data_IF_934739847433
#
_entry.id   IF_934739847433
#
_cell.length_a   1.000
_cell.length_b   1.000
_cell.length_c   1.000
_cell.angle_alpha   90.00
_cell.angle_beta   90.00
_cell.angle_gamma   90.00
#
_symmetry.space_group_name_H-M   'P 1'
#
loop_
_entity.id
_entity.type
_entity.pdbx_description
1 polymer ?
#
# COMPACT_ATOMS: atom_id res chain seq x y z
N UNK A 1 20.49 -45.31 69.86
CA UNK A 1 21.75 -44.54 70.22
C UNK A 1 22.85 -45.51 69.17
N UNK A 2 23.00 -46.16 69.03
CA UNK A 2 24.41 -46.71 68.21
C UNK A 2 24.27 -45.95 66.61
N UNK A 3 22.76 -45.80 66.33
CA UNK A 3 22.76 -45.00 65.11
C UNK A 3 23.12 -43.60 64.67
N UNK A 4 23.50 -43.15 65.62
CA UNK A 4 24.20 -41.60 65.26
C UNK A 4 25.96 -41.80 65.97
N UNK A 5 26.26 -42.71 66.00
CA UNK A 5 27.51 -42.84 66.47
C UNK A 5 28.77 -43.18 65.58
N UNK A 6 29.76 -42.50 65.01
CA UNK A 6 31.06 -42.39 63.91
C UNK A 6 31.26 -43.75 63.64
N UNK A 7 31.40 -44.93 62.95
CA UNK A 7 32.03 -46.32 62.85
C UNK A 7 33.62 -45.73 63.82
N UNK A 8 34.14 -44.93 63.29
CA UNK A 8 35.63 -44.89 64.05
C UNK A 8 35.44 -44.81 65.68
N UNK A 9 34.40 -44.31 65.75
CA UNK A 9 33.95 -43.90 67.09
C UNK A 9 33.96 -45.32 67.90
N UNK A 10 33.25 -46.12 67.48
CA UNK A 10 32.61 -47.36 67.62
C UNK A 10 33.49 -48.24 67.79
N UNK A 11 34.18 -48.24 66.59
CA UNK A 11 35.20 -49.22 66.34
C UNK A 11 36.28 -48.78 67.50
N UNK A 12 36.63 -47.81 67.99
CA UNK A 12 37.75 -47.32 68.96
C UNK A 12 37.56 -47.40 69.98
N UNK A 13 35.63 -47.51 70.45
CA UNK A 13 35.24 -47.73 72.12
C UNK A 13 35.34 -49.12 72.24
N UNK A 14 35.09 -49.59 70.98
CA UNK A 14 34.82 -51.24 70.89
C UNK A 14 35.99 -52.04 71.27
N UNK A 15 36.78 -51.63 70.90
CA UNK A 15 38.10 -51.98 70.61
C UNK A 15 38.95 -52.06 71.92
N UNK A 16 38.88 -51.04 72.55
CA UNK A 16 39.28 -50.53 74.25
C UNK A 16 38.40 -51.16 75.48
N UNK A 17 37.33 -50.91 74.90
CA UNK A 17 36.54 -52.23 76.01
C UNK A 17 37.01 -53.56 75.68
N UNK A 18 36.89 -54.23 74.54
CA UNK A 18 37.44 -55.41 74.22
C UNK A 18 38.82 -55.51 74.96
N UNK A 19 39.84 -55.18 75.02
CA UNK A 19 41.19 -54.40 75.76
C UNK A 19 41.02 -54.49 77.41
N UNK A 20 40.02 -53.65 77.82
CA UNK A 20 39.90 -53.86 79.20
C UNK A 20 39.13 -54.97 80.00
N UNK A 21 37.94 -55.50 78.97
CA UNK A 21 37.74 -56.86 79.58
C UNK A 21 38.39 -57.37 79.29
N UNK A 22 39.39 -58.08 78.42
CA UNK A 22 41.07 -59.04 78.10
C UNK A 22 41.36 -58.78 79.46
N UNK A 23 42.07 -57.29 79.99
CA UNK A 23 43.12 -57.51 81.12
C UNK A 23 42.50 -57.77 82.06
N UNK A 24 41.07 -57.27 82.02
CA UNK A 24 40.54 -57.31 83.43
C UNK A 24 40.15 -59.09 83.89
N UNK A 25 39.55 -59.90 82.58
CA UNK A 25 39.51 -61.38 83.00
C UNK A 25 41.08 -61.92 83.34
N UNK A 26 41.85 -61.65 82.39
CA UNK A 26 43.48 -62.25 82.71
C UNK A 26 43.96 -61.79 84.64
N UNK A 27 43.52 -60.71 85.09
CA UNK A 27 43.84 -60.23 86.29
C UNK A 27 42.92 -61.10 87.42
N UNK A 28 41.59 -61.34 86.74
CA UNK A 28 41.13 -62.33 87.67
C UNK A 28 40.85 -63.73 87.81
N UNK A 29 41.52 -64.26 86.89
CA UNK A 29 41.49 -65.59 86.60
C UNK A 29 43.08 -66.45 86.06
N UNK A 30 43.93 -65.67 86.86
CA UNK A 30 45.31 -65.78 86.40
C UNK A 30 46.05 -67.38 86.27
N UNK A 31 45.62 -68.96 87.16
CA UNK A 31 45.90 -69.65 86.50
C UNK A 31 44.77 -71.00 85.65
N UNK A 32 44.61 -70.69 84.76
CA UNK A 32 44.48 -72.10 84.38
C UNK A 32 43.24 -72.09 82.97
N UNK A 33 42.61 -73.82 82.40
CA UNK A 33 42.38 -73.37 81.33
C UNK A 33 41.22 -73.27 80.99
N UNK A 34 40.21 -72.16 82.08
CA UNK A 34 38.77 -71.78 82.08
C UNK A 34 39.03 -70.25 81.31
N UNK A 35 40.57 -69.65 81.97
CA UNK A 35 40.50 -68.61 81.61
C UNK A 35 40.70 -68.26 80.41
N UNK A 36 41.99 -69.54 79.27
CA UNK A 36 42.01 -69.28 77.91
C UNK A 36 40.27 -69.43 77.16
N UNK A 37 39.28 -70.39 77.52
CA UNK A 37 38.11 -70.54 77.18
C UNK A 37 37.33 -69.24 77.17
N UNK A 38 37.16 -68.44 78.28
CA UNK A 38 36.52 -67.62 78.93
C UNK A 38 37.09 -66.10 77.91
N UNK A 39 38.64 -66.40 77.87
CA UNK A 39 38.91 -64.82 76.79
C UNK A 39 38.43 -64.89 75.52
N UNK A 40 39.00 -67.18 74.96
CA UNK A 40 38.49 -66.63 73.37
C UNK A 40 36.59 -66.51 73.56
N UNK A 41 35.95 -67.00 74.31
CA UNK A 41 34.12 -66.45 73.96
C UNK A 41 33.95 -65.12 73.82
N UNK A 42 34.61 -64.52 74.79
CA UNK A 42 34.20 -63.11 74.92
C UNK A 42 34.54 -62.32 73.47
N UNK A 43 35.90 -63.06 73.39
CA UNK A 43 36.83 -62.25 71.59
C UNK A 43 35.81 -62.65 70.27
N UNK A 44 34.92 -63.82 70.79
CA UNK A 44 34.09 -64.34 69.92
C UNK A 44 33.10 -63.86 69.54
N UNK A 45 32.46 -63.36 70.51
CA UNK A 45 31.15 -62.79 71.04
C UNK A 45 31.54 -61.61 69.99
N UNK A 46 32.61 -60.72 70.79
CA UNK A 46 32.92 -59.02 70.31
C UNK A 46 33.23 -58.93 68.67
N UNK A 47 33.51 -60.03 68.16
CA UNK A 47 34.07 -60.27 66.53
C UNK A 47 32.31 -60.29 65.70
N UNK A 48 31.47 -61.40 66.46
CA UNK A 48 29.82 -61.39 66.08
C UNK A 48 29.40 -60.08 65.64
N UNK A 49 29.28 -59.42 67.30
CA UNK A 49 28.91 -57.81 67.10
C UNK A 49 29.29 -56.96 66.35
N UNK A 50 30.71 -57.08 66.42
CA UNK A 50 31.19 -55.96 65.43
C UNK A 50 31.31 -56.61 63.59
N UNK A 51 31.12 -57.47 63.76
CA UNK A 51 30.31 -58.21 62.13
C UNK A 51 29.03 -57.76 62.27
N UNK A 52 28.40 -58.11 63.09
CA UNK A 52 26.86 -56.90 62.64
C UNK A 52 26.87 -55.91 62.61
N UNK A 53 27.32 -55.26 63.22
CA UNK A 53 27.79 -53.90 63.22
C UNK A 53 28.31 -52.94 62.54
N UNK A 54 29.16 -53.27 61.79
CA UNK A 54 29.57 -53.33 60.28
C UNK A 54 28.85 -53.77 59.37
N UNK A 55 27.97 -54.57 59.36
CA UNK A 55 27.60 -54.80 58.14
C UNK A 55 26.38 -54.51 58.14
N UNK A 56 25.62 -53.82 59.38
CA UNK A 56 24.45 -52.87 59.25
C UNK A 56 24.66 -51.35 58.94
N UNK A 57 25.49 -50.45 59.12
CA UNK A 57 25.52 -49.74 59.91
C UNK A 57 26.84 -48.74 58.74
N UNK A 58 27.75 -49.91 58.00
CA UNK A 58 28.46 -49.70 57.15
C UNK A 58 28.35 -50.10 55.54
N UNK A 59 28.24 -51.68 55.52
CA UNK A 59 28.27 -52.19 54.18
C UNK A 59 27.03 -52.32 53.35
N UNK A 60 26.03 -52.40 54.33
CA UNK A 60 24.54 -51.85 53.64
C UNK A 60 24.10 -50.78 53.41
N UNK A 61 24.36 -49.60 54.06
CA UNK A 61 24.11 -48.39 53.70
C UNK A 61 25.14 -47.45 52.30
N UNK A 62 26.69 -48.32 52.16
CA UNK A 62 27.42 -48.20 51.14
C UNK A 62 26.83 -48.86 49.55
N UNK A 63 26.22 -50.40 50.07
CA UNK A 63 25.93 -50.87 48.78
C UNK A 63 24.47 -50.14 48.43
N UNK A 64 23.87 -49.47 48.55
CA UNK A 64 22.48 -48.95 48.92
C UNK A 64 22.66 -47.79 47.79
N UNK A 65 23.72 -46.87 48.58
CA UNK A 65 24.33 -45.71 48.10
C UNK A 65 24.84 -46.26 46.75
N UNK A 66 25.87 -46.76 46.43
CA UNK A 66 26.15 -47.37 45.23
C UNK A 66 25.32 -47.77 44.30
N UNK A 67 23.93 -48.69 44.96
CA UNK A 67 23.31 -49.26 44.14
C UNK A 67 22.30 -47.60 43.18
N UNK A 68 22.02 -46.41 44.45
CA UNK A 68 21.18 -45.43 43.62
C UNK A 68 22.18 -44.96 42.68
N UNK A 69 23.52 -44.53 42.86
CA UNK A 69 24.51 -43.97 41.97
C UNK A 69 24.36 -44.30 40.68
N UNK A 70 24.51 -46.39 40.62
CA UNK A 70 24.30 -46.82 39.24
C UNK A 70 23.06 -46.62 38.84
N UNK A 71 21.81 -46.81 39.37
CA UNK A 71 20.21 -46.01 39.04
C UNK A 71 20.11 -44.25 38.30
N UNK A 72 21.03 -43.83 38.93
CA UNK A 72 21.18 -42.40 38.45
C UNK A 72 22.09 -42.32 37.46
N UNK A 73 22.71 -43.11 37.42
CA UNK A 73 23.70 -42.77 35.96
C UNK A 73 23.01 -43.47 34.69
N UNK A 74 22.10 -44.83 35.41
CA UNK A 74 21.39 -45.28 34.27
C UNK A 74 19.94 -44.38 33.45
N UNK A 75 19.84 -43.03 34.52
CA UNK A 75 18.94 -42.11 33.70
C UNK A 75 17.76 -42.31 34.71
N UNK A 76 17.64 -43.29 35.92
CA UNK A 76 16.32 -43.73 36.77
C UNK A 76 16.83 -42.26 38.07
N UNK A 77 16.37 -41.41 37.52
CA UNK A 77 16.12 -39.96 38.64
C UNK A 77 15.38 -39.69 39.20
N UNK A 78 13.98 -40.80 39.58
CA UNK A 78 13.37 -41.27 40.63
C UNK A 78 14.02 -41.77 42.06
N UNK A 79 15.07 -42.14 41.61
CA UNK A 79 15.24 -43.19 43.01
C UNK A 79 15.54 -41.98 44.74
N UNK A 80 15.19 -41.91 45.52
CA UNK A 80 15.48 -41.64 46.37
C UNK A 80 15.82 -42.82 47.78
N UNK A 81 16.94 -42.29 47.50
CA UNK A 81 18.20 -43.24 49.34
C UNK A 81 17.27 -42.91 50.32
N UNK A 82 16.58 -43.89 51.03
CA UNK A 82 16.10 -43.79 52.90
C UNK A 82 17.49 -43.40 53.76
N UNK A 83 17.43 -42.96 54.43
CA UNK A 83 18.32 -42.04 55.28
C UNK A 83 19.05 -43.50 56.31
N UNK A 84 19.87 -43.51 56.46
CA UNK A 84 20.78 -44.72 57.59
C UNK A 84 21.24 -44.06 58.74
N UNK A 85 20.89 -42.64 58.96
CA UNK A 85 21.62 -41.73 60.61
C UNK A 85 22.18 -41.09 60.13
N UNK A 86 23.46 -40.68 60.91
CA UNK A 86 24.17 -39.34 60.86
C UNK A 86 25.38 -40.40 60.86
N UNK A 87 25.88 -41.49 60.57
CA UNK A 87 26.75 -41.82 60.55
C UNK A 87 27.61 -41.72 59.13
N UNK A 88 28.67 -42.12 58.85
CA UNK A 88 29.59 -41.92 57.76
C UNK A 88 29.28 -41.66 56.37
N UNK A 89 28.53 -42.81 56.15
CA UNK A 89 27.74 -43.14 54.71
C UNK A 89 26.10 -42.31 54.94
N UNK A 90 25.45 -42.63 55.83
CA UNK A 90 24.31 -41.69 55.93
C UNK A 90 24.20 -40.26 55.93
N UNK A 91 25.80 -39.36 56.25
CA UNK A 91 26.05 -37.85 55.57
C UNK A 91 26.24 -37.42 54.42
N UNK A 92 26.02 -39.07 53.32
CA UNK A 92 26.60 -38.67 52.11
C UNK A 92 25.50 -38.45 50.91
N UNK A 93 24.13 -39.06 51.72
CA UNK A 93 22.68 -39.70 51.03
C UNK A 93 21.87 -38.74 51.06
N UNK A 94 21.76 -36.93 51.99
CA UNK A 94 21.04 -36.13 51.22
C UNK A 94 21.47 -35.04 50.21
N UNK A 95 23.07 -35.59 50.30
CA UNK A 95 23.91 -34.50 48.85
C UNK A 95 23.66 -35.38 47.42
N UNK A 96 23.24 -37.00 47.79
CA UNK A 96 22.92 -37.15 46.44
C UNK A 96 21.32 -37.74 45.84
N UNK A 97 20.48 -36.95 47.37
CA UNK A 97 19.38 -37.16 46.93
C UNK A 97 18.92 -35.53 46.06
N UNK A 98 19.91 -34.87 46.59
CA UNK A 98 19.69 -33.45 46.32
C UNK A 98 20.30 -33.44 44.58
N UNK A 99 21.47 -34.08 44.68
CA UNK A 99 22.07 -34.27 42.90
C UNK A 99 21.01 -34.81 41.60
N UNK A 100 20.16 -35.72 42.52
CA UNK A 100 19.48 -36.72 41.45
C UNK A 100 17.77 -35.42 41.14
N UNK A 101 17.57 -35.08 42.83
CA UNK A 101 16.16 -34.05 42.22
C UNK A 101 17.12 -32.97 41.01
N UNK A 102 18.30 -31.99 41.66
CA UNK A 102 18.36 -30.81 40.70
C UNK A 102 18.33 -31.48 39.27
N UNK A 103 18.88 -33.16 38.98
CA UNK A 103 19.53 -33.24 37.54
C UNK A 103 17.78 -34.08 37.19
N UNK A 104 16.79 -34.27 37.80
CA UNK A 104 15.19 -33.95 37.63
C UNK A 104 14.59 -33.08 37.09
N UNK A 105 14.86 -32.22 38.40
CA UNK A 105 13.88 -30.39 37.72
C UNK A 105 14.78 -30.51 36.33
N UNK A 106 16.08 -30.05 36.31
CA UNK A 106 16.67 -29.53 34.70
C UNK A 106 16.52 -30.59 33.75
N UNK A 107 16.08 -31.86 33.77
CA UNK A 107 15.71 -32.65 32.78
C UNK A 107 13.85 -31.86 32.39
N UNK A 108 13.24 -31.79 33.54
CA UNK A 108 12.04 -31.00 33.36
C UNK A 108 11.81 -30.09 32.68
N UNK A 109 13.30 -29.13 33.04
CA UNK A 109 12.36 -27.80 32.18
C UNK A 109 12.88 -27.72 31.09
N UNK A 110 14.29 -28.85 30.42
CA UNK A 110 14.56 -29.06 29.39
C UNK A 110 13.64 -29.51 28.56
N UNK A 111 12.93 -30.40 29.16
CA UNK A 111 11.29 -30.71 28.20
C UNK A 111 10.69 -30.13 27.87
N UNK A 112 10.06 -29.27 29.18
CA UNK A 112 8.61 -28.34 28.69
C UNK A 112 9.48 -27.04 27.91
N UNK A 113 10.50 -26.61 27.76
CA UNK A 113 11.42 -25.64 27.00
C UNK A 113 11.44 -26.47 25.37
N UNK A 114 11.69 -27.42 25.27
CA UNK A 114 11.84 -28.32 24.07
C UNK A 114 10.19 -28.50 23.32
N UNK A 115 9.28 -28.57 24.49
CA UNK A 115 7.95 -28.52 23.84
C UNK A 115 7.47 -27.21 23.54
N UNK A 116 7.88 -26.48 24.23
CA UNK A 116 7.62 -24.83 24.08
C UNK A 116 8.14 -24.82 22.60
N UNK A 117 9.38 -24.75 22.47
CA UNK A 117 10.12 -24.81 20.95
C UNK A 117 9.79 -25.29 19.83
N UNK A 118 9.25 -26.74 19.94
CA UNK A 118 8.50 -27.60 19.06
C UNK A 118 7.18 -26.68 18.31
N UNK A 119 6.21 -25.89 19.33
CA UNK A 119 5.21 -25.35 19.28
C UNK A 119 5.47 -24.25 18.39
N UNK A 120 6.55 -23.47 18.74
CA UNK A 120 6.93 -22.45 18.55
C UNK A 120 7.60 -22.15 16.58
N UNK A 121 7.81 -23.70 17.03
CA UNK A 121 8.55 -23.90 15.41
C UNK A 121 7.14 -24.45 13.95
N UNK A 122 6.11 -24.74 14.63
CA UNK A 122 5.15 -25.17 14.38
C UNK A 122 4.52 -23.75 13.80
N UNK A 123 4.58 -22.84 14.26
CA UNK A 123 3.81 -21.86 14.46
C UNK A 123 4.85 -21.02 13.18
N UNK A 124 5.74 -20.81 13.47
CA UNK A 124 6.61 -20.09 12.87
C UNK A 124 6.59 -20.72 10.87
N UNK A 125 6.60 -21.96 11.02
CA UNK A 125 6.07 -22.82 9.34
C UNK A 125 4.55 -22.24 9.25
N UNK A 126 3.91 -22.70 9.65
CA UNK A 126 2.10 -21.93 10.17
C UNK A 126 2.36 -20.64 9.08
N UNK A 127 3.40 -19.44 9.72
CA UNK A 127 3.00 -18.23 9.45
C UNK A 127 4.11 -18.29 8.36
N UNK A 128 4.93 -18.99 7.96
CA UNK A 128 5.46 -18.88 6.36
C UNK A 128 5.33 -19.03 5.26
N UNK A 129 3.97 -20.12 5.56
CA UNK A 129 3.21 -20.15 4.81
C UNK A 129 1.95 -19.19 4.50
N UNK A 130 1.60 -18.83 5.44
CA UNK A 130 0.80 -18.44 5.08
C UNK A 130 1.17 -16.93 4.86
N UNK A 131 2.40 -16.19 5.17
CA UNK A 131 3.51 -15.22 4.14
C UNK A 131 3.47 -15.14 2.70
N UNK A 132 3.91 -16.63 2.21
CA UNK A 132 4.40 -17.34 1.19
C UNK A 132 2.78 -16.63 -0.10
N UNK A 133 1.58 -16.98 0.67
CA UNK A 133 0.57 -17.15 0.19
C UNK A 133 0.46 -15.43 -0.14
N UNK A 134 0.09 -14.81 0.74
CA UNK A 134 0.46 -13.27 0.67
C UNK A 134 1.34 -12.02 0.05
N UNK A 135 1.95 -13.14 -0.19
CA UNK A 135 3.55 -12.56 -0.97
C UNK A 135 3.20 -12.95 -2.17
N UNK A 136 2.68 -14.00 -2.38
CA UNK A 136 1.78 -14.41 -4.26
C UNK A 136 0.75 -13.63 -4.58
N UNK A 137 0.25 -13.36 -3.67
CA UNK A 137 -1.23 -12.66 -4.07
C UNK A 137 -0.35 -11.00 -4.27
N UNK A 138 0.27 -10.48 -3.63
CA UNK A 138 1.01 -9.33 -3.80
C UNK A 138 1.44 -9.21 -5.23
N UNK A 139 2.16 -9.95 -5.36
CA UNK A 139 3.15 -10.14 -6.83
C UNK A 139 2.00 -9.95 -7.78
N UNK A 140 0.84 -11.14 -7.81
CA UNK A 140 -0.03 -11.12 -8.88
C UNK A 140 -0.99 -9.11 -9.09
N UNK A 141 -1.13 -8.63 -8.11
CA UNK A 141 -1.44 -7.50 -7.44
C UNK A 141 -0.56 -6.16 -8.09
N UNK A 142 0.74 -6.42 -8.08
CA UNK A 142 2.03 -5.86 -8.44
C UNK A 142 2.07 -6.04 -10.14
N UNK A 143 1.95 -6.89 -10.71
CA UNK A 143 1.70 -7.22 -12.20
C UNK A 143 0.30 -6.44 -12.67
N UNK A 144 -0.68 -6.80 -12.48
CA UNK A 144 -1.82 -6.27 -12.51
C UNK A 144 -1.21 -4.45 -12.48
N UNK A 145 -1.07 -4.23 -11.74
CA UNK A 145 -0.99 -2.42 -11.36
C UNK A 145 0.17 -1.89 -12.17
N UNK A 146 1.17 -2.80 -12.61
CA UNK A 146 2.27 -2.19 -13.88
C UNK A 146 1.69 -2.20 -15.51
N UNK A 147 0.58 -2.91 -15.27
CA UNK A 147 0.01 -3.05 -16.96
C UNK A 147 -0.90 -2.07 -16.71
N UNK A 148 -1.95 -1.65 -15.58
CA UNK A 148 -2.71 -0.64 -15.59
C UNK A 148 -1.99 0.84 -15.80
N UNK A 149 -0.57 0.77 -15.14
CA UNK A 149 0.87 2.07 -15.41
C UNK A 149 1.19 2.16 -16.49
N UNK A 150 0.95 1.20 -17.47
CA UNK A 150 1.37 0.98 -18.82
C UNK A 150 0.40 1.68 -19.67
N UNK A 151 -0.91 0.97 -19.95
CA UNK A 151 -1.50 1.47 -20.49
C UNK A 151 -2.39 3.52 -19.66
N UNK A 152 -2.39 3.65 -18.48
CA UNK A 152 -2.64 5.22 -18.39
C UNK A 152 -1.02 5.85 -19.18
N UNK A 153 -0.02 5.51 -18.68
CA UNK A 153 1.49 6.00 -19.49
C UNK A 153 1.07 6.48 -21.20
N UNK A 154 0.25 5.41 -21.74
CA UNK A 154 -0.24 5.15 -23.23
C UNK A 154 -1.36 6.71 -23.30
N UNK A 155 -2.10 6.24 -22.13
CA UNK A 155 -3.56 7.30 -22.49
C UNK A 155 -2.89 8.74 -22.17
N UNK A 156 -2.21 9.11 -21.15
CA UNK A 156 -1.54 10.52 -21.32
C UNK A 156 -0.58 10.86 -22.63
N UNK A 157 0.37 9.80 -23.15
CA UNK A 157 1.01 10.27 -24.35
C UNK A 157 0.02 10.73 -25.72
N UNK A 158 -1.02 10.14 -25.63
CA UNK A 158 -2.37 10.21 -26.45
C UNK A 158 -3.08 11.54 -26.33
N UNK A 159 -2.94 11.93 -24.62
CA UNK A 159 -3.73 13.01 -24.18
C UNK A 159 -2.57 13.87 -24.82
N UNK A 160 -1.94 14.11 -24.62
CA UNK A 160 -0.63 14.91 -25.25
C UNK A 160 -0.72 15.53 -26.79
N UNK A 161 -0.88 14.20 -27.13
CA UNK A 161 -0.97 14.25 -29.11
C UNK A 161 -1.94 15.06 -29.26
N UNK A 162 -3.18 14.76 -28.35
CA UNK A 162 -4.49 15.20 -28.99
C UNK A 162 -4.51 16.73 -28.44
N UNK A 163 -3.71 17.12 -27.45
CA UNK A 163 -4.01 18.43 -26.99
C UNK A 163 -3.43 19.26 -28.22
N UNK A 164 -1.68 18.84 -28.15
CA UNK A 164 -1.17 19.54 -29.04
C UNK A 164 -2.14 19.87 -30.72
N UNK A 165 -2.66 18.81 -31.38
CA UNK A 165 -3.38 19.15 -32.26
C UNK A 165 -4.77 19.82 -32.16
N UNK A 166 -5.56 19.59 -31.15
CA UNK A 166 -6.66 20.31 -31.13
C UNK A 166 -6.10 22.33 -31.04
N UNK A 167 -4.56 22.48 -29.85
CA UNK A 167 -4.55 23.90 -29.43
C UNK A 167 -3.86 24.20 -31.28
N UNK A 168 -3.53 23.55 -32.29
CA UNK A 168 -3.17 23.64 -34.12
C UNK A 168 -4.52 23.83 -34.46
N UNK A 169 -5.48 23.29 -34.44
CA UNK A 169 -6.50 23.86 -34.96
C UNK A 169 -7.30 24.72 -34.39
N UNK A 170 -7.13 25.13 -33.26
CA UNK A 170 -7.75 26.73 -32.58
C UNK A 170 -7.41 27.56 -32.92
N UNK A 171 -5.85 28.01 -33.31
CA UNK A 171 -4.87 28.33 -33.74
C UNK A 171 -5.26 28.76 -35.47
N UNK A 172 -5.92 27.65 -36.52
CA UNK A 172 -5.77 27.47 -37.38
C UNK A 172 -7.52 28.21 -37.93
N UNK A 173 -8.16 28.32 -36.53
CA UNK A 173 -9.72 28.68 -36.84
C UNK A 173 -9.53 30.13 -36.72
N UNK A 174 -8.73 30.30 -35.93
CA UNK A 174 -8.30 32.11 -35.24
C UNK A 174 -8.14 32.44 -36.70
N UNK A 175 -6.68 32.24 -37.59
CA UNK A 175 -6.67 33.13 -38.70
C UNK A 175 -7.58 32.70 -39.98
N UNK A 176 -8.22 31.58 -39.67
CA UNK A 176 -9.30 31.85 -40.84
C UNK A 176 -10.57 32.67 -40.50
N UNK A 177 -10.76 33.03 -39.29
CA UNK A 177 -12.11 34.11 -38.89
C UNK A 177 -11.52 34.96 -38.59
N UNK A 178 -10.34 35.62 -38.41
CA UNK A 178 -9.57 36.74 -39.05
C UNK A 178 -9.72 37.18 -40.43
N UNK A 179 -8.99 36.19 -41.54
CA UNK A 179 -9.69 36.23 -42.97
C UNK A 179 -10.82 36.90 -42.86
N UNK A 180 -11.47 36.05 -42.14
CA UNK A 180 -13.24 36.26 -42.67
C UNK A 180 -13.33 37.53 -42.07
N UNK A 181 -13.00 38.09 -41.07
CA UNK A 181 -13.04 39.06 -40.55
C UNK A 181 -13.05 40.74 -41.59
N UNK A 182 -11.47 40.56 -42.63
CA UNK A 182 -10.94 41.53 -42.76
C UNK A 182 -11.63 41.34 -44.24
N UNK A 183 -12.28 40.23 -45.01
CA UNK A 183 -13.17 40.05 -45.56
C UNK A 183 -14.47 40.69 -45.81
N UNK A 184 -14.89 40.23 -43.99
CA UNK A 184 -16.46 41.33 -44.43
C UNK A 184 -16.27 42.69 -44.58
N UNK A 185 -15.01 43.35 -43.91
CA UNK A 185 -14.61 45.11 -43.94
C UNK A 185 -14.79 45.25 -45.03
N UNK A 186 -13.60 44.27 -46.08
CA UNK A 186 -14.06 45.10 -47.25
C UNK A 186 -15.87 44.67 -48.06
N UNK A 187 -16.26 44.43 -47.80
CA UNK A 187 -17.39 43.83 -47.96
C UNK A 187 -18.41 45.21 -48.00
N UNK A 188 -18.43 45.68 -46.24
CA UNK A 188 -19.01 46.78 -45.42
C UNK A 188 -18.19 48.24 -46.22
N UNK A 189 -17.34 47.82 -46.78
CA UNK A 189 -16.83 49.38 -47.21
C UNK A 189 -17.31 49.19 -48.79
N UNK A 190 -17.13 48.37 -49.85
CA UNK A 190 -18.03 48.26 -51.23
C UNK A 190 -19.31 48.53 -50.70
N UNK A 191 -20.05 48.33 -49.73
CA UNK A 191 -21.35 48.62 -49.69
C UNK A 191 -21.68 49.95 -49.20
N UNK A 192 -21.08 50.55 -48.39
CA UNK A 192 -21.12 51.94 -47.99
C UNK A 192 -20.78 52.87 -49.26
N UNK A 193 -19.90 52.11 -50.42
CA UNK A 193 -19.62 53.15 -51.48
C UNK A 193 -20.53 52.77 -52.76
N UNK A 194 -21.66 51.91 -51.90
CA UNK A 194 -22.83 51.56 -53.24
C UNK A 194 -23.70 52.83 -52.61
N UNK A 195 -24.12 52.75 -51.43
CA UNK A 195 -24.59 53.81 -50.60
C UNK A 195 -24.52 55.04 -51.22
N UNK A 196 -23.54 55.70 -50.85
CA UNK A 196 -22.20 56.76 -51.39
C UNK A 196 -23.03 56.67 -52.87
N UNK A 197 -23.04 56.27 -54.16
CA UNK A 197 -23.49 56.52 -55.62
C UNK A 197 -24.96 56.39 -55.36
N UNK A 198 -25.99 55.46 -54.39
CA UNK A 198 -27.12 55.33 -54.77
C UNK A 198 -27.78 57.00 -54.41
N UNK A 199 -27.26 57.81 -53.35
CA UNK A 199 -27.67 59.26 -52.74
C UNK A 199 -27.20 59.90 -53.98
N UNK A 200 -26.28 59.67 -54.62
CA UNK A 200 -25.30 61.04 -55.55
C UNK A 200 -26.91 60.69 -56.78
N UNK A 201 -26.93 59.49 -57.83
CA UNK A 201 -28.39 58.79 -57.85
C UNK A 201 -29.33 59.17 -57.73
N UNK A 202 -29.68 59.31 -56.58
CA UNK A 202 -30.97 60.24 -56.11
C UNK A 202 -31.04 61.63 -56.43
N UNK A 203 -29.44 62.20 -56.16
CA UNK A 203 -29.81 63.54 -56.39
C UNK A 203 -29.93 63.91 -58.35
N UNK A 204 -29.19 63.29 -58.73
CA UNK A 204 -29.62 64.05 -60.01
C UNK A 204 -31.01 63.54 -60.66
N UNK A 205 -31.33 62.44 -59.69
CA UNK A 205 -32.99 61.53 -60.48
C UNK A 205 -33.87 63.07 -59.80
N UNK A 206 -33.49 63.42 -58.92
CA UNK A 206 -34.75 64.84 -58.81
C UNK A 206 -34.41 66.38 -59.14
N UNK A 207 -33.03 66.13 -59.90
CA UNK A 207 -32.59 67.33 -60.95
C UNK A 207 -33.14 67.32 -62.13
N UNK A 208 -33.35 65.59 -62.76
CA UNK A 208 -34.18 65.53 -63.99
C UNK A 208 -35.51 65.28 -64.02
N UNK A 209 -36.14 65.38 -62.32
CA UNK A 209 -37.51 65.73 -62.33
C UNK A 209 -37.99 66.99 -62.73
N UNK A 210 -36.81 68.03 -61.47
CA UNK A 210 -36.75 69.32 -62.10
C UNK A 210 -36.80 69.57 -63.14
N UNK A 211 -36.17 69.39 -64.29
CA UNK A 211 -35.84 69.37 -65.96
C UNK A 211 -37.34 69.20 -66.10
N UNK A 212 -37.49 68.21 -66.08
CA UNK A 212 -39.33 67.70 -67.05
C UNK A 212 -40.10 68.67 -66.32
N UNK A 213 -39.93 69.03 -65.06
CA UNK A 213 -41.62 69.95 -64.13
C UNK A 213 -41.35 71.46 -65.28
N UNK A 214 -39.73 72.11 -65.22
CA UNK A 214 -39.69 72.75 -66.04
C UNK A 214 -40.17 73.02 -67.25
N UNK A 215 -39.33 72.02 -67.78
CA UNK A 215 -39.87 71.73 -69.68
C UNK A 215 -41.70 71.56 -69.92
N UNK A 216 -42.17 71.11 -69.19
CA UNK A 216 -43.76 70.78 -69.08
C UNK A 216 -44.41 72.55 -68.47
N UNK A 217 -43.90 73.23 -67.71
CA UNK A 217 -43.90 74.26 -67.83
C UNK A 217 -43.94 75.22 -68.96
N UNK A 218 -42.61 75.06 -69.51
CA UNK A 218 -42.11 75.73 -71.04
C UNK A 218 -43.46 75.33 -71.89
N UNK A 219 -43.44 74.32 -71.92
CA UNK A 219 -44.55 73.53 -72.97
C UNK A 219 -45.89 73.66 -72.80
N UNK A 220 -46.42 74.49 -71.44
CA UNK A 220 -48.07 74.76 -71.43
C UNK A 220 -47.42 76.37 -72.06
N UNK A 221 -46.51 77.26 -71.22
CA UNK A 221 -46.87 78.86 -71.54
C UNK A 221 -46.76 78.42 -73.28
N UNK A 222 -45.80 77.67 -73.66
CA UNK A 222 -45.66 77.75 -75.31
C UNK A 222 -47.07 77.25 -76.00
N UNK A 223 -48.04 76.22 -75.47
CA UNK A 223 -49.10 75.75 -76.20
C UNK A 223 -50.02 76.87 -75.92
N UNK A 224 -50.14 77.46 -74.41
CA UNK A 224 -50.70 79.14 -74.69
C UNK A 224 -50.95 79.76 -75.56
N UNK A 225 -49.43 80.12 -76.05
CA UNK A 225 -48.81 81.58 -76.92
C UNK A 225 -49.37 80.95 -78.22
N UNK A 226 -49.41 79.83 -78.55
CA UNK A 226 -49.69 78.89 -79.73
C UNK A 226 -51.19 78.94 -80.26
N UNK A 227 -52.32 78.87 -78.71
CA UNK A 227 -53.65 79.21 -78.96
C UNK A 227 -54.07 80.48 -79.36
N UNK A 228 -53.11 81.64 -78.50
CA UNK A 228 -53.51 83.08 -78.92
C UNK A 228 -52.63 83.61 -80.03
N UNK A 229 -52.15 82.68 -80.95
CA UNK A 229 -51.71 83.61 -82.30
C UNK A 229 -52.81 82.41 -83.30
N UNK A 230 -53.50 82.03 -82.82
CA UNK A 230 -55.00 81.58 -83.68
C UNK A 230 -54.44 80.28 -84.74
N UNK A 231 -55.04 80.95 -86.07
CA UNK A 231 -54.81 80.36 -87.17
C UNK A 231 -53.04 79.79 -87.62
N UNK A 232 -52.23 81.00 -87.44
CA UNK A 232 -50.86 80.87 -87.56
C UNK A 232 -50.27 80.16 -86.69
N UNK A 233 -50.65 79.67 -85.61
CA UNK A 233 -50.05 79.29 -84.14
C UNK A 233 -50.21 77.40 -84.13
N UNK A 234 -50.90 76.74 -85.02
CA UNK A 234 -51.39 75.66 -84.89
C UNK A 234 -50.27 74.51 -85.08
N UNK A 235 -49.54 74.57 -85.88
CA UNK A 235 -48.25 73.88 -85.97
C UNK A 235 -47.45 73.69 -84.95
N UNK A 236 -47.51 75.54 -84.07
CA UNK A 236 -46.41 75.47 -82.69
C UNK A 236 -47.23 74.24 -81.72
N UNK A 237 -48.39 74.43 -81.73
CA UNK A 237 -49.35 73.96 -80.27
C UNK A 237 -49.33 72.48 -80.24
N UNK A 238 -49.10 71.73 -81.81
CA UNK A 238 -48.53 70.16 -81.88
C UNK A 238 -47.16 69.76 -80.87
N UNK A 239 -46.52 70.96 -81.88
CA UNK A 239 -45.00 70.64 -81.11
C UNK A 239 -45.56 70.98 -79.79
N UNK A 240 -45.78 72.02 -78.88
CA UNK A 240 -45.72 72.57 -77.63
C UNK A 240 -46.29 71.05 -76.78
N UNK A 241 -47.43 70.58 -77.40
CA UNK A 241 -48.43 69.34 -76.54
C UNK A 241 -47.60 68.15 -76.66
N UNK A 242 -46.64 68.05 -78.00
CA UNK A 242 -45.54 66.50 -77.79
C UNK A 242 -44.58 66.99 -76.92
N UNK A 243 -44.20 68.27 -76.61
CA UNK A 243 -43.08 68.48 -75.73
C UNK A 243 -43.51 67.89 -74.48
N UNK A 244 -44.56 68.56 -73.97
CA UNK A 244 -45.71 68.75 -72.98
C UNK A 244 -45.74 67.01 -72.46
N UNK A 245 -46.19 65.94 -73.68
CA UNK A 245 -46.29 64.83 -73.38
C UNK A 245 -44.95 63.92 -72.93
N UNK A 246 -43.55 64.62 -73.94
CA UNK A 246 -42.62 63.64 -73.49
C UNK A 246 -41.81 64.16 -71.84
N UNK A 247 -42.21 65.41 -71.69
CA UNK A 247 -41.54 65.99 -70.47
C UNK A 247 -42.45 65.45 -68.95
N UNK A 248 -44.05 64.80 -69.18
CA UNK A 248 -44.69 64.33 -68.37
C UNK A 248 -44.01 62.55 -68.05
N UNK A 249 -43.85 62.12 -69.10
CA UNK A 249 -43.22 60.63 -69.40
C UNK A 249 -41.76 60.89 -68.79
N UNK A 250 -41.18 61.81 -68.87
CA UNK A 250 -39.92 62.13 -68.61
C UNK A 250 -39.78 62.00 -66.87
N UNK A 251 -40.88 62.65 -66.15
CA UNK A 251 -41.20 62.89 -65.16
C UNK A 251 -41.31 61.63 -64.44
N UNK A 252 -42.45 60.79 -65.34
CA UNK A 252 -43.05 59.50 -64.92
C UNK A 252 -41.71 58.95 -64.61
N UNK A 253 -40.86 58.79 -65.59
CA UNK A 253 -39.72 57.73 -65.74
C UNK A 253 -38.59 57.89 -64.54
N UNK A 254 -38.70 59.83 -64.51
CA UNK A 254 -37.68 60.05 -63.20
C UNK A 254 -38.33 59.52 -61.41
N UNK A 255 -39.54 59.77 -61.63
CA UNK A 255 -40.27 58.74 -60.27
C UNK A 255 -40.37 57.27 -60.12
N UNK A 256 -39.97 56.57 -61.45
CA UNK A 256 -40.22 55.17 -61.23
C UNK A 256 -38.20 54.62 -60.87
N UNK A 257 -37.39 55.67 -61.45
CA UNK A 257 -36.06 55.39 -60.90
C UNK A 257 -35.98 55.62 -59.92
N UNK A 258 -36.33 56.90 -59.27
CA UNK A 258 -36.38 57.08 -57.74
C UNK A 258 -37.05 56.25 -56.84
N UNK A 259 -37.97 55.56 -57.17
CA UNK A 259 -38.35 54.24 -56.35
C UNK A 259 -37.61 52.96 -56.41
N UNK A 260 -36.61 52.75 -57.72
CA UNK A 260 -35.80 51.89 -57.87
C UNK A 260 -34.74 51.93 -57.03
N UNK A 261 -34.28 53.44 -56.81
CA UNK A 261 -33.16 53.56 -55.96
C UNK A 261 -33.50 53.68 -54.29
N UNK A 262 -34.28 53.95 -54.00
CA UNK A 262 -34.86 53.92 -52.78
C UNK A 262 -35.08 52.52 -52.24
N UNK A 263 -35.29 51.25 -53.02
CA UNK A 263 -35.24 50.01 -52.83
C UNK A 263 -33.93 49.49 -53.08
N UNK A 264 -33.38 50.35 -53.45
CA UNK A 264 -31.64 49.90 -53.50
C UNK A 264 -30.91 49.71 -52.44
N UNK A 265 -31.16 51.26 -52.04
CA UNK A 265 -30.82 51.98 -50.87
C UNK A 265 -30.95 51.20 -49.38
N UNK A 266 -32.33 51.16 -49.21
CA UNK A 266 -32.85 49.80 -48.36
C UNK A 266 -32.37 48.52 -48.48
N UNK A 267 -31.90 48.05 -49.52
CA UNK A 267 -31.07 46.42 -49.59
C UNK A 267 -30.10 46.76 -49.11
N UNK A 268 -29.03 47.53 -49.37
CA UNK A 268 -28.01 48.09 -49.22
C UNK A 268 -27.49 48.35 -47.61
N UNK A 269 -28.43 49.22 -47.08
CA UNK A 269 -29.24 49.01 -45.66
C UNK A 269 -28.99 47.73 -45.20
N UNK A 270 -29.50 46.81 -45.15
CA UNK A 270 -29.91 45.72 -44.56
C UNK A 270 -28.89 44.79 -45.06
N UNK A 271 -28.04 45.13 -46.14
CA UNK A 271 -26.87 44.48 -46.44
C UNK A 271 -25.31 44.56 -45.43
N UNK A 272 -25.53 45.89 -44.73
CA UNK A 272 -24.37 46.48 -44.40
C UNK A 272 -24.71 45.79 -42.63
N UNK A 273 -26.19 45.99 -42.04
CA UNK A 273 -26.47 44.74 -40.99
C UNK A 273 -26.04 44.02 -41.10
N UNK A 274 -26.46 43.10 -41.90
CA UNK A 274 -25.69 41.84 -42.14
C UNK A 274 -24.44 41.71 -41.76
N UNK A 275 -23.97 42.06 -43.27
CA UNK A 275 -22.17 42.10 -43.05
C UNK A 275 -21.79 42.59 -41.61
N UNK A 276 -22.33 43.70 -41.07
CA UNK A 276 -21.65 44.28 -39.62
C UNK A 276 -21.95 42.69 -38.27
N UNK A 277 -23.29 41.97 -38.45
CA UNK A 277 -23.33 40.99 -38.06
C UNK A 277 -22.26 39.62 -38.02
N UNK A 278 -21.97 39.61 -39.05
CA UNK A 278 -21.30 38.59 -39.80
C UNK A 278 -19.88 38.53 -39.50
N UNK A 279 -19.30 40.18 -39.46
CA UNK A 279 -17.84 40.54 -38.83
C UNK A 279 -18.06 40.30 -36.89
N UNK A 280 -19.62 40.78 -36.57
CA UNK A 280 -19.20 40.74 -35.07
C UNK A 280 -18.69 38.73 -34.58
N UNK A 281 -19.51 37.90 -35.56
CA UNK A 281 -19.46 36.30 -35.51
C UNK A 281 -17.79 36.52 -35.49
N UNK A 282 -17.13 36.26 -36.69
CA UNK A 282 -16.37 36.63 -37.07
C UNK A 282 -15.14 37.04 -35.28
N UNK A 283 -15.25 37.41 -34.93
CA UNK A 283 -14.37 38.08 -33.88
C UNK A 283 -14.96 37.37 -32.64
N UNK A 284 -15.88 36.97 -32.20
CA UNK A 284 -16.41 35.96 -31.21
C UNK A 284 -16.05 34.89 -31.35
N UNK A 285 -15.50 33.92 -32.76
CA UNK A 285 -15.07 32.74 -33.22
C UNK A 285 -13.61 32.45 -32.62
N UNK A 286 -12.80 34.57 -33.15
CA UNK A 286 -11.58 33.97 -32.32
C UNK A 286 -11.48 34.68 -31.24
N UNK A 287 -12.18 34.87 -30.65
CA UNK A 287 -12.45 34.96 -28.91
C UNK A 287 -12.25 33.57 -28.82
N UNK A 288 -13.37 32.65 -29.00
CA UNK A 288 -13.71 31.26 -28.94
C UNK A 288 -12.50 30.38 -29.38
N UNK A 289 -11.73 30.61 -30.09
CA UNK A 289 -10.68 29.71 -30.16
C UNK A 289 -9.55 30.34 -29.69
N UNK A 290 -9.25 31.23 -29.43
CA UNK A 290 -8.05 31.84 -28.76
C UNK A 290 -8.10 31.38 -26.81
N UNK A 291 -10.10 31.02 -26.58
CA UNK A 291 -10.40 30.08 -25.22
C UNK A 291 -9.88 28.99 -25.40
N UNK A 292 -10.32 27.95 -25.89
CA UNK A 292 -9.69 26.59 -26.51
C UNK A 292 -8.05 26.55 -26.41
N UNK A 293 -7.29 27.59 -27.50
CA UNK A 293 -5.85 27.23 -26.97
C UNK A 293 -5.38 27.48 -25.74
N UNK A 294 -6.10 28.13 -24.86
CA UNK A 294 -5.61 28.17 -23.60
C UNK A 294 -5.83 27.23 -22.83
N UNK A 295 -6.99 26.68 -22.92
CA UNK A 295 -7.61 25.25 -22.25
C UNK A 295 -6.65 24.50 -22.89
N UNK A 296 -6.04 24.50 -23.67
CA UNK A 296 -5.20 23.38 -24.43
C UNK A 296 -3.88 23.56 -23.95
N UNK A 297 -3.67 24.18 -23.86
CA UNK A 297 -2.12 25.14 -22.54
C UNK A 297 -2.32 24.70 -21.17
N UNK A 298 -3.26 24.68 -20.75
CA UNK A 298 -3.42 24.38 -19.23
C UNK A 298 -3.67 22.54 -19.20
N UNK A 299 -4.14 22.13 -20.22
CA UNK A 299 -4.60 20.26 -20.20
C UNK A 299 -2.92 19.50 -20.57
N UNK A 300 -2.30 20.67 -21.42
CA UNK A 300 -0.94 20.06 -21.67
C UNK A 300 0.13 20.62 -20.58
N UNK A 301 0.05 21.16 -19.67
CA UNK A 301 0.77 21.29 -18.51
C UNK A 301 0.31 20.27 -17.30
N UNK A 302 -1.01 20.06 -17.27
CA UNK A 302 -1.39 19.16 -16.22
C UNK A 302 -1.09 17.58 -16.88
N UNK A 303 -1.24 17.66 -17.76
CA UNK A 303 -0.38 16.12 -18.70
C UNK A 303 0.87 15.74 -18.46
N UNK A 304 1.91 16.86 -18.88
CA UNK A 304 3.12 16.68 -18.38
C UNK A 304 3.57 16.26 -16.66
N UNK A 305 2.24 16.81 -16.06
CA UNK A 305 2.16 16.37 -14.25
C UNK A 305 1.98 15.41 -14.00
N UNK A 306 1.12 14.73 -14.98
CA UNK A 306 0.90 13.18 -15.12
C UNK A 306 1.79 12.56 -14.97
N UNK A 307 3.00 12.69 -16.08
CA UNK A 307 3.56 12.01 -16.89
C UNK A 307 4.66 11.81 -15.61
N UNK A 308 4.68 12.88 -14.70
CA UNK A 308 6.36 12.71 -13.99
C UNK A 308 5.79 12.05 -12.87
N UNK A 309 3.95 12.11 -12.75
CA UNK A 309 3.12 11.33 -11.56
C UNK A 309 3.70 9.84 -12.08
N UNK A 310 3.04 9.59 -12.89
CA UNK A 310 2.96 7.78 -13.61
C UNK A 310 4.88 7.18 -13.31
N UNK A 311 5.93 8.46 -14.18
CA UNK A 311 7.14 7.83 -13.54
C UNK A 311 7.73 7.72 -12.38
N UNK A 312 7.15 8.33 -11.43
CA UNK A 312 7.45 8.39 -9.60
C UNK A 312 6.80 6.88 -9.33
N UNK A 313 5.46 6.60 -9.70
CA UNK A 313 4.96 5.68 -9.20
C UNK A 313 5.38 4.50 -9.76
N UNK A 314 5.56 4.28 -11.23
CA UNK A 314 6.30 3.01 -11.59
C UNK A 314 7.57 2.96 -10.99
N UNK A 315 7.90 3.86 -10.61
CA UNK A 315 9.79 3.49 -9.52
C UNK A 315 9.37 3.08 -8.30
N UNK A 316 8.26 3.90 -7.79
CA UNK A 316 7.51 2.99 -6.75
C UNK A 316 7.52 1.62 -6.89
N UNK A 317 6.56 0.84 -8.16
CA UNK A 317 6.61 -0.26 -8.11
C UNK A 317 7.64 -1.10 -8.11
N UNK A 318 8.72 -0.87 -9.40
CA UNK A 318 9.95 -1.48 -8.80
C UNK A 318 10.31 -1.66 -6.92
N UNK A 319 10.26 -0.67 -6.66
CA UNK A 319 10.86 -1.13 -5.58
C UNK A 319 10.16 -1.98 -4.56
N UNK A 320 8.52 -2.20 -4.68
CA UNK A 320 7.63 -2.92 -3.89
C UNK A 320 7.85 -4.63 -4.70
N UNK A 321 8.26 -4.77 -6.33
CA UNK A 321 8.96 -5.77 -6.95
C UNK A 321 9.96 -6.45 -6.28
N UNK A 322 11.30 -5.23 -5.67
CA UNK A 322 12.32 -6.25 -4.85
C UNK A 322 11.83 -5.87 -3.39
N UNK A 323 11.25 -5.70 -2.91
CA UNK A 323 10.29 -6.20 -1.54
C UNK A 323 9.97 -7.35 -1.29
N UNK A 324 8.87 -7.47 -2.73
CA UNK A 324 8.40 -8.62 -3.05
C UNK A 324 8.97 -9.83 -3.13
N UNK A 325 10.13 -9.95 -3.94
CA UNK A 325 11.06 -11.07 -4.16
C UNK A 325 12.19 -11.16 -2.86
N UNK A 326 12.64 -10.19 -2.23
CA UNK A 326 12.89 -10.51 -0.87
C UNK A 326 12.17 -11.22 0.54
N UNK A 327 10.45 -11.00 0.37
CA UNK A 327 9.54 -11.51 1.17
C UNK A 327 9.68 -13.21 0.74
N UNK A 328 10.43 -13.75 -0.87
CA UNK A 328 9.90 -15.07 -1.16
C UNK A 328 11.35 -15.55 -0.40
N UNK A 329 12.49 -14.87 -0.91
CA UNK A 329 13.56 -15.58 -0.25
C UNK A 329 13.61 -15.55 1.43
N UNK A 330 12.72 -14.55 2.27
CA UNK A 330 12.50 -14.46 3.18
C UNK A 330 11.83 -15.72 4.45
N UNK A 331 10.51 -16.25 3.33
CA UNK A 331 9.53 -17.53 3.57
C UNK A 331 10.39 -18.44 3.41
N UNK A 332 11.32 -18.78 2.48
CA UNK A 332 12.15 -19.88 2.25
C UNK A 332 13.38 -20.30 3.31
N UNK A 333 13.95 -18.52 3.94
CA UNK A 333 15.12 -19.23 4.88
C UNK A 333 13.92 -19.63 6.24
N UNK A 334 13.16 -18.46 6.68
CA UNK A 334 12.16 -19.25 7.97
C UNK A 334 11.42 -20.85 7.74
N UNK A 335 11.43 -21.06 6.45
CA UNK A 335 10.68 -22.48 6.69
C UNK A 335 12.54 -23.17 6.78
N UNK A 336 13.73 -23.27 6.14
CA UNK A 336 14.66 -23.95 6.77
C UNK A 336 15.12 -23.78 7.98
N UNK A 337 15.01 -22.74 8.63
CA UNK A 337 14.98 -22.03 10.03
C UNK A 337 13.83 -22.95 10.96
N UNK A 338 12.88 -23.15 10.87
CA UNK A 338 11.79 -23.96 11.20
C UNK A 338 12.11 -25.53 11.43
N UNK A 339 12.49 -25.68 10.06
CA UNK A 339 12.94 -27.53 10.24
C UNK A 339 13.98 -27.79 11.22
N UNK A 340 15.16 -26.71 10.62
CA UNK A 340 16.42 -26.33 11.72
C UNK A 340 15.93 -27.20 12.89
N UNK A 341 15.01 -25.94 13.67
CA UNK A 341 14.50 -25.94 14.93
C UNK A 341 14.46 -27.18 15.67
N UNK A 342 12.96 -27.67 14.15
CA UNK A 342 12.00 -28.73 15.20
C UNK A 342 12.88 -29.96 14.61
N UNK A 343 14.05 -30.09 14.58
CA UNK A 343 14.67 -31.52 14.28
C UNK A 343 16.23 -31.19 15.61
N UNK A 344 16.65 -30.05 15.61
CA UNK A 344 16.85 -30.20 17.17
C UNK A 344 16.21 -30.39 18.49
N UNK A 345 15.05 -30.03 18.26
CA UNK A 345 13.99 -30.22 19.54
C UNK A 345 13.68 -31.59 19.03
N UNK A 346 13.74 -32.61 18.17
CA UNK A 346 13.56 -33.62 18.54
C UNK A 346 14.57 -34.78 18.89
N UNK A 347 16.11 -34.06 18.59
CA UNK A 347 17.05 -34.93 18.76
C UNK A 347 17.09 -34.45 20.81
N UNK A 348 16.97 -33.50 21.42
CA UNK A 348 16.79 -32.64 22.73
C UNK A 348 15.89 -33.70 23.42
N UNK A 349 14.49 -33.70 23.02
CA UNK A 349 13.69 -34.45 23.56
C UNK A 349 13.89 -36.19 23.61
N UNK A 350 14.61 -36.58 22.25
CA UNK A 350 15.57 -38.13 22.70
C UNK A 350 16.60 -38.03 23.63
N UNK A 351 17.38 -37.04 23.54
CA UNK A 351 18.66 -37.21 24.26
C UNK A 351 17.59 -37.48 26.19
N UNK A 352 16.65 -36.82 26.53
CA UNK A 352 15.93 -36.17 27.48
C UNK A 352 15.54 -37.25 28.26
N UNK A 353 14.53 -38.48 27.19
CA UNK A 353 13.72 -39.50 27.50
C UNK A 353 14.41 -40.71 27.66
N UNK A 354 15.85 -40.76 27.89
CA UNK A 354 16.10 -41.26 28.58
C UNK A 354 16.09 -41.74 30.46
N UNK A 355 16.25 -40.22 30.15
CA UNK A 355 15.83 -39.77 31.80
C UNK A 355 14.84 -40.60 32.79
N UNK A 356 14.55 -40.74 33.74
CA UNK A 356 13.31 -41.34 34.11
C UNK A 356 13.10 -40.46 35.26
N UNK A 357 11.86 -39.86 35.36
CA UNK A 357 11.36 -38.86 36.53
C UNK A 357 10.67 -39.62 37.31
N UNK A 358 10.16 -39.18 38.53
CA UNK A 358 9.49 -40.04 39.39
C UNK A 358 8.34 -38.83 39.18
N UNK A 359 6.84 -39.81 38.92
CA UNK A 359 5.28 -39.16 38.84
C UNK A 359 5.32 -37.73 39.86
N UNK A 360 5.86 -37.22 41.00
CA UNK A 360 5.68 -36.53 41.92
C UNK A 360 6.58 -35.09 40.94
N UNK A 361 7.47 -35.48 40.42
CA UNK A 361 7.42 -33.91 39.19
C UNK A 361 7.12 -33.83 38.34
N UNK A 362 6.37 -34.09 37.75
CA UNK A 362 5.11 -34.58 36.76
C UNK A 362 4.21 -33.75 37.24
N UNK A 363 3.80 -33.75 38.04
CA UNK A 363 2.64 -33.14 38.94
C UNK A 363 2.63 -31.64 38.70
N UNK A 364 3.69 -30.64 38.93
CA UNK A 364 4.02 -29.41 38.97
C UNK A 364 3.81 -28.61 37.74
N UNK A 365 3.75 -29.42 36.85
CA UNK A 365 3.77 -28.68 35.16
C UNK A 365 2.49 -27.73 35.51
N UNK A 366 2.74 -26.02 35.26
CA UNK A 366 1.89 -25.04 35.37
C UNK A 366 1.34 -25.26 34.06
N UNK A 367 0.11 -25.58 34.37
CA UNK A 367 -0.95 -25.61 32.59
C UNK A 367 -0.53 -24.06 32.29
N UNK A 368 -0.88 -24.15 30.56
CA UNK A 368 -0.17 -22.85 30.23
C UNK A 368 -1.53 -22.32 30.48
N UNK A 369 -1.47 -21.32 30.97
CA UNK A 369 -2.08 -19.92 31.58
C UNK A 369 -2.33 -19.52 29.92
N UNK A 370 -3.76 -19.57 29.73
CA UNK A 370 -4.50 -19.18 28.67
C UNK A 370 -4.55 -17.51 28.49
N UNK A 371 -3.22 -16.93 27.96
CA UNK A 371 -3.46 -15.43 27.64
C UNK A 371 -4.22 -15.07 26.97
N UNK A 372 -5.84 -14.98 26.97
CA UNK A 372 -6.52 -13.89 26.40
C UNK A 372 -6.61 -12.75 26.63
N UNK A 373 -5.62 -12.15 25.22
CA UNK A 373 -5.45 -10.42 25.54
C UNK A 373 -6.43 -10.12 24.08
N UNK A 374 -7.79 -10.10 24.23
CA UNK A 374 -8.47 -8.97 23.43
C UNK A 374 -7.56 -8.17 22.62
N UNK A 375 -7.08 -8.56 21.50
CA UNK A 375 -6.40 -7.40 19.93
C UNK A 375 -7.87 -6.19 19.77
N UNK A 376 -7.19 -4.82 20.44
CA UNK A 376 -7.67 -4.37 19.97
C UNK A 376 -8.26 -3.77 18.56
N UNK A 377 -9.54 -3.91 17.59
CA UNK A 377 -9.87 -3.56 16.24
C UNK A 377 -9.12 -1.98 16.04
N UNK A 378 -8.63 -2.09 15.19
CA UNK A 378 -8.45 -1.07 14.59
C UNK A 378 -9.23 -0.88 12.64
#
# INVERSE_FOLDING_TARGET
MLRNISVRTFIVYFLLCLFLVNNGVIALFANGVSLFIAVNTAQLIALILLWEYMTKYLVTPINTVKKSIEEVTSGNLGVSIPEFGNNCAGRLIPGINSLSSNIATLVSEIRSSSQTAMTLAEQLSSRSAELSVKTEQQSASLIQTAASMEQMAASTRNNADNTRLASEQANAATLQAQKGGQLMGQVANNMQSITECALQMTEIISLIDGIAFQTNILALNAAVEAARAGDHGKGFSVVAGEVRNLAHRSAEAAKNIKSLIDVTSNNVTQGVNVVSQAERNMQDIVAGSNNVSRLMDDISASTSEQEKGISQITQALSELERVTQSNVAMVEELNGSSDVLRNQVIELQTRTRNFRLDQRHLADEPSPRRQHSPIPSL
#
